data_IF_490194567446
#
_entry.id   IF_490194567446
#
_cell.length_a   1.000
_cell.length_b   1.000
_cell.length_c   1.000
_cell.angle_alpha   90.00
_cell.angle_beta   90.00
_cell.angle_gamma   90.00
#
_symmetry.space_group_name_H-M   'P 1'
#
loop_
_entity.id
_entity.type
_entity.pdbx_description
1 polymer ?
#
# COMPACT_ATOMS: atom_id res chain seq x y z
N UNK A 1 -11.34 -8.23 17.70
CA UNK A 1 -10.60 -8.50 16.50
C UNK A 1 -10.30 -7.50 16.00
N UNK A 2 -8.90 -7.24 15.70
CA UNK A 2 -9.09 -6.26 14.59
C UNK A 2 -9.15 -6.56 13.08
N UNK A 3 -9.85 -5.63 12.70
CA UNK A 3 -10.42 -5.53 11.32
C UNK A 3 -9.30 -6.00 10.21
N UNK A 4 -9.29 -6.56 8.98
CA UNK A 4 -8.00 -6.67 8.08
C UNK A 4 -7.41 -5.09 7.79
N UNK A 5 -6.60 -5.51 7.90
CA UNK A 5 -5.22 -3.97 6.60
C UNK A 5 -4.68 -4.22 5.86
N UNK A 6 -5.19 -3.46 4.79
CA UNK A 6 -4.76 -3.44 3.50
C UNK A 6 -3.76 -2.08 3.17
N UNK A 7 -2.25 -3.08 3.00
CA UNK A 7 -1.11 -1.57 2.37
C UNK A 7 -1.47 -1.50 0.63
N UNK A 8 -2.11 -0.20 0.63
CA UNK A 8 -1.90 0.45 -1.18
C UNK A 8 -0.40 0.70 -1.59
N UNK A 9 0.09 0.37 -2.22
CA UNK A 9 1.52 0.43 -3.03
C UNK A 9 1.51 1.64 -3.39
N UNK A 10 2.25 2.61 -4.56
CA UNK A 10 2.20 3.33 -5.51
C UNK A 10 0.93 3.04 -6.68
N UNK A 11 1.39 1.64 -7.43
CA UNK A 11 0.63 0.87 -8.20
C UNK A 11 -0.71 1.10 -8.07
N UNK A 12 -1.26 0.78 -6.75
CA UNK A 12 -2.48 1.00 -6.12
C UNK A 12 -3.19 2.08 -6.15
N UNK A 13 -2.93 3.12 -5.55
CA UNK A 13 -3.05 3.95 -5.34
C UNK A 13 -3.33 4.44 -6.59
N UNK A 14 -2.61 4.63 -7.75
CA UNK A 14 -2.61 5.00 -8.97
C UNK A 14 -3.61 4.22 -9.84
N UNK A 15 -4.05 3.02 -9.78
CA UNK A 15 -5.29 2.44 -10.20
C UNK A 15 -6.59 2.98 -9.11
N UNK A 16 -6.62 3.26 -8.25
CA UNK A 16 -7.94 3.81 -7.26
C UNK A 16 -8.05 5.48 -7.93
N UNK A 17 -7.19 5.71 -8.42
CA UNK A 17 -7.06 7.46 -9.06
C UNK A 17 -7.90 7.26 -10.68
N UNK A 18 -7.40 5.95 -11.56
CA UNK A 18 -7.26 6.28 -12.64
C UNK A 18 -8.45 5.32 -13.19
N UNK A 19 -10.34 6.05 -13.28
CA UNK A 19 -11.10 4.81 -13.58
C UNK A 19 -10.98 3.93 -15.12
N UNK A 20 -9.26 3.92 -16.15
CA UNK A 20 -9.54 3.68 -17.31
C UNK A 20 -8.53 2.19 -16.58
N UNK A 21 -7.83 1.61 -16.11
CA UNK A 21 -7.00 1.13 -14.99
C UNK A 21 -8.31 0.21 -14.91
N UNK A 22 -7.24 -1.36 -15.42
CA UNK A 22 -8.09 -2.35 -15.44
C UNK A 22 -8.62 -2.91 -13.99
N UNK A 23 -8.02 -2.42 -13.04
CA UNK A 23 -7.70 -3.04 -11.67
C UNK A 23 -8.50 -1.88 -10.51
N UNK A 24 -8.69 -0.75 -11.46
CA UNK A 24 -9.45 0.42 -10.65
C UNK A 24 -11.00 -0.24 -9.67
N UNK A 25 -11.59 -1.36 -10.57
CA UNK A 25 -12.71 -1.65 -9.92
C UNK A 25 -12.60 -2.34 -9.30
N UNK A 26 -11.46 -3.23 -8.82
CA UNK A 26 -11.42 -4.46 -8.02
C UNK A 26 -10.28 -3.38 -6.47
N UNK A 27 -9.53 -2.65 -6.53
CA UNK A 27 -9.24 -1.62 -5.47
C UNK A 27 -9.70 -0.77 -5.45
N UNK A 28 -11.26 -0.54 -5.96
CA UNK A 28 -12.46 0.52 -5.48
C UNK A 28 -12.89 -0.22 -4.75
N UNK A 29 -13.30 -1.81 -5.04
CA UNK A 29 -14.10 -2.97 -3.78
C UNK A 29 -13.66 -2.54 -2.42
N UNK A 30 -12.07 -3.15 -2.64
CA UNK A 30 -11.62 -3.14 -1.48
C UNK A 30 -11.45 -1.39 -0.73
N UNK A 31 -12.13 -0.45 -1.38
CA UNK A 31 -12.54 0.75 -0.54
C UNK A 31 -13.57 0.75 -0.33
N UNK A 32 -14.61 0.20 -0.72
CA UNK A 32 -16.50 0.19 -0.70
C UNK A 32 -16.36 -0.88 1.01
N UNK A 33 -15.60 -1.75 0.99
CA UNK A 33 -15.85 -3.00 1.82
C UNK A 33 -15.12 -2.15 3.00
N UNK A 34 -14.08 -1.77 3.04
CA UNK A 34 -13.66 -0.82 4.25
C UNK A 34 -14.48 0.31 4.52
N UNK A 35 -15.24 1.13 3.66
CA UNK A 35 -16.24 1.90 4.37
C UNK A 35 -17.56 1.54 4.75
N UNK A 36 -17.94 0.28 4.72
CA UNK A 36 -18.94 -0.82 5.41
C UNK A 36 -18.43 -1.46 7.08
N UNK A 37 -17.06 -1.04 7.01
CA UNK A 37 -16.20 -1.45 8.28
C UNK A 37 -15.24 -3.06 7.89
N UNK A 38 -15.60 -3.74 7.30
CA UNK A 38 -14.78 -4.70 7.02
C UNK A 38 -13.40 -4.94 7.13
N UNK A 39 -12.70 -3.56 6.81
CA UNK A 39 -11.49 -3.76 6.48
C UNK A 39 -11.04 -2.09 6.99
N UNK A 40 -9.38 -1.99 7.21
CA UNK A 40 -8.85 -0.55 6.57
C UNK A 40 -7.58 -0.51 6.10
N UNK A 41 -7.65 0.40 4.92
CA UNK A 41 -6.73 0.72 4.03
C UNK A 41 -5.60 2.04 4.49
N UNK A 42 -4.56 1.18 3.85
CA UNK A 42 -3.32 2.30 4.45
C UNK A 42 -2.55 2.67 3.41
N UNK A 43 -1.67 4.22 2.85
CA UNK A 43 -1.10 4.38 2.39
C UNK A 43 0.20 4.74 2.94
N UNK A 44 1.16 4.45 2.34
CA UNK A 44 2.78 4.91 2.83
C UNK A 44 3.09 6.13 1.72
N UNK A 45 3.42 7.06 2.67
CA UNK A 45 3.36 8.36 1.90
C UNK A 45 4.23 8.43 0.93
N UNK A 46 5.67 7.50 1.10
CA UNK A 46 6.28 7.47 -0.18
C UNK A 46 5.78 6.71 -1.49
N UNK A 47 4.92 5.90 -1.03
CA UNK A 47 3.49 5.47 -2.03
C UNK A 47 2.47 6.69 -2.98
N UNK A 48 2.66 7.33 -1.68
CA UNK A 48 1.77 8.56 -2.43
C UNK A 48 2.43 9.35 -3.28
N UNK A 49 3.50 9.41 -3.04
CA UNK A 49 4.45 10.52 -3.88
C UNK A 49 4.47 10.10 -5.11
N UNK A 50 4.86 8.75 -5.44
CA UNK A 50 5.42 7.88 -6.27
C UNK A 50 4.29 7.94 -7.22
N UNK A 51 3.02 7.72 -6.82
CA UNK A 51 1.85 7.49 -7.26
C UNK A 51 1.34 8.93 -8.12
N UNK A 52 1.59 9.92 -7.16
CA UNK A 52 1.25 11.25 -7.95
C UNK A 52 1.86 11.86 -8.98
N UNK A 53 3.54 11.96 -8.95
CA UNK A 53 4.74 11.91 -9.85
C UNK A 53 4.06 10.96 -11.04
N UNK A 54 3.52 10.09 -11.06
CA UNK A 54 3.27 9.23 -12.13
C UNK A 54 2.05 9.70 -12.91
N UNK A 55 0.68 9.68 -11.57
CA UNK A 55 -0.42 10.27 -12.04
C UNK A 55 -0.67 11.63 -11.22
N UNK A 56 -0.67 12.84 -12.21
CA UNK A 56 -0.90 14.16 -10.74
C UNK A 56 -2.08 14.02 -10.28
N UNK A 57 -1.98 14.13 -9.12
CA UNK A 57 -3.24 14.65 -8.58
C UNK A 57 -3.71 13.20 -7.59
N UNK A 58 -2.82 12.01 -8.45
CA UNK A 58 -3.81 10.37 -7.32
C UNK A 58 -3.15 10.85 -5.94
N UNK A 59 -2.32 11.30 -5.14
CA UNK A 59 -2.46 11.35 -3.62
C UNK A 59 -3.10 12.48 -3.12
N UNK A 60 -3.73 13.86 -3.99
CA UNK A 60 -4.68 14.60 -3.49
C UNK A 60 -5.88 13.72 -3.36
N UNK A 61 -6.25 13.14 -4.39
CA UNK A 61 -7.37 11.98 -4.60
C UNK A 61 -7.49 11.04 -3.44
N UNK A 62 -6.28 9.92 -2.94
CA UNK A 62 -6.02 9.07 -2.23
C UNK A 62 -6.25 10.09 -0.72
N UNK A 63 -6.06 10.71 -0.25
CA UNK A 63 -5.86 11.25 0.78
C UNK A 63 -6.68 12.28 1.42
N UNK A 64 -8.20 12.63 0.17
CA UNK A 64 -9.27 12.97 0.48
C UNK A 64 -10.16 12.16 1.19
N UNK A 65 -9.97 10.28 0.80
CA UNK A 65 -11.08 9.56 1.28
C UNK A 65 -10.63 9.11 2.72
N UNK A 66 -11.72 9.27 3.38
CA UNK A 66 -12.25 9.09 4.60
C UNK A 66 -11.56 7.50 4.92
N UNK A 67 -11.80 6.56 4.79
CA UNK A 67 -11.36 5.38 4.79
C UNK A 67 -10.12 4.59 4.69
N UNK A 68 -9.61 5.79 4.25
CA UNK A 68 -7.49 5.49 4.00
C UNK A 68 -7.02 6.32 4.49
N UNK A 69 -6.12 5.63 5.42
CA UNK A 69 -5.06 6.60 6.57
C UNK A 69 -3.58 6.84 5.71
N UNK A 70 -3.21 7.69 5.98
CA UNK A 70 -1.72 7.65 5.53
C UNK A 70 -0.89 7.33 6.51
N UNK A 71 0.23 6.19 6.01
CA UNK A 71 1.38 6.25 7.07
C UNK A 71 2.46 6.68 6.49
N UNK A 72 2.80 7.67 7.81
CA UNK A 72 4.02 8.93 7.92
C UNK A 72 5.27 8.28 7.60
N UNK A 73 6.73 8.69 6.91
CA UNK A 73 7.82 8.37 6.61
C UNK A 73 8.25 9.04 7.80
N UNK A 74 8.70 8.37 9.12
CA UNK A 74 9.09 9.07 10.11
C UNK A 74 10.53 8.35 10.12
N UNK A 75 11.09 8.88 11.17
CA UNK A 75 12.36 8.72 11.85
C UNK A 75 12.73 7.37 12.09
N UNK A 76 11.70 6.17 12.43
CA UNK A 76 11.79 5.10 12.61
C UNK A 76 11.59 4.46 11.08
N UNK A 77 11.24 4.77 10.02
CA UNK A 77 10.99 3.91 8.66
C UNK A 77 12.40 4.64 8.00
N UNK A 78 13.78 5.27 8.72
CA UNK A 78 14.58 6.10 7.83
C UNK A 78 15.65 4.88 7.76
N UNK A 79 15.82 4.44 9.04
CA UNK A 79 16.60 2.87 9.14
C UNK A 79 16.44 1.97 8.19
N UNK A 80 14.85 1.43 8.54
CA UNK A 80 14.49 0.33 7.54
C UNK A 80 14.28 0.26 6.07
N UNK A 81 13.99 1.81 6.07
CA UNK A 81 14.06 2.18 4.30
C UNK A 81 15.47 1.97 3.76
N UNK A 82 16.62 2.40 4.28
CA UNK A 82 18.06 2.42 3.66
C UNK A 82 18.15 1.10 3.32
N UNK A 83 18.18 0.27 4.45
CA UNK A 83 18.16 -1.43 4.48
C UNK A 83 18.19 -2.01 3.25
N UNK A 84 16.34 -1.90 3.21
CA UNK A 84 15.47 -2.18 2.13
C UNK A 84 16.25 -1.81 0.87
N UNK A 85 16.43 -0.37 0.71
CA UNK A 85 17.28 0.07 -0.51
C UNK A 85 18.58 -0.22 -0.99
N UNK A 86 19.01 -0.62 0.49
CA UNK A 86 20.55 -1.32 -0.45
C UNK A 86 20.08 -3.08 -0.51
N UNK A 87 19.65 -3.52 -0.33
CA UNK A 87 18.81 -4.82 -0.88
C UNK A 87 17.90 -4.94 -1.96
N UNK A 88 18.16 -3.34 -2.61
CA UNK A 88 17.22 -3.47 -4.34
C UNK A 88 15.85 -3.13 -3.87
N UNK A 89 15.00 -3.14 -2.87
CA UNK A 89 13.67 -2.45 -3.07
C UNK A 89 13.82 -0.97 -3.54
N UNK A 90 12.36 -0.19 -3.72
CA UNK A 90 12.45 0.91 -4.51
C UNK A 90 12.18 1.77 -3.17
N UNK A 91 12.49 2.95 -3.23
CA UNK A 91 11.90 3.79 -1.74
C UNK A 91 10.17 3.91 -1.84
N UNK A 92 9.61 3.59 -2.33
CA UNK A 92 8.12 3.22 -2.50
C UNK A 92 7.99 2.07 -1.44
N UNK A 93 8.38 0.90 -2.19
CA UNK A 93 8.35 -0.64 -1.99
C UNK A 93 8.53 -0.81 -0.46
N UNK A 94 9.94 0.53 -0.13
CA UNK A 94 10.74 -0.37 1.18
C UNK A 94 9.72 0.43 2.57
N UNK A 95 8.57 1.51 1.53
CA UNK A 95 7.92 1.43 3.03
C UNK A 95 6.57 1.10 3.05
N UNK A 96 6.39 0.19 2.05
CA UNK A 96 5.31 -0.73 2.08
C UNK A 96 5.70 -1.69 2.44
N UNK A 97 6.63 -2.33 2.67
CA UNK A 97 7.30 -3.49 2.85
C UNK A 97 7.23 -2.87 5.10
N UNK A 98 7.63 -2.07 5.00
CA UNK A 98 7.80 -2.07 6.77
C UNK A 98 6.05 -1.72 6.75
N UNK A 99 5.65 -1.11 6.13
CA UNK A 99 4.19 -1.25 6.82
C UNK A 99 3.55 -2.90 7.07
N UNK A 100 4.01 -3.18 5.80
CA UNK A 100 2.96 -4.36 5.52
C UNK A 100 3.73 -5.43 6.58
N UNK A 101 4.97 -5.99 6.78
CA UNK A 101 5.68 -6.94 7.89
C UNK A 101 4.89 -6.69 9.44
N UNK A 102 4.85 -7.97 9.90
CA UNK A 102 4.70 -7.96 11.34
C UNK A 102 5.25 -6.94 12.51
N UNK A 103 4.36 -6.66 13.42
CA UNK A 103 4.91 -5.91 14.65
C UNK A 103 4.39 -6.45 15.80
N UNK A 104 4.65 -6.42 16.94
CA UNK A 104 3.87 -6.85 18.01
C UNK A 104 2.60 -6.52 18.38
N UNK A 105 2.34 -5.24 17.84
CA UNK A 105 0.70 -4.58 17.79
C UNK A 105 -0.29 -5.99 16.73
N UNK A 106 1.12 -5.79 15.36
CA UNK A 106 0.08 -7.25 14.42
C UNK A 106 1.20 -7.83 14.05
N UNK A 107 0.65 -8.97 14.84
CA UNK A 107 1.52 -10.16 15.00
C UNK A 107 1.35 -10.78 13.47
N UNK A 108 0.13 -10.83 12.83
CA UNK A 108 0.06 -11.43 11.35
C UNK A 108 0.85 -10.24 10.24
N UNK A 109 1.21 -8.88 10.66
CA UNK A 109 1.12 -8.43 9.64
C UNK A 109 0.25 -7.65 9.04
N UNK A 110 0.30 -7.44 7.61
CA UNK A 110 -0.79 -6.68 7.00
C UNK A 110 -0.36 -7.22 5.09
N UNK A 111 -1.74 -7.33 4.44
CA UNK A 111 -1.17 -7.23 2.70
C UNK A 111 -0.81 -6.41 2.29
N UNK A 112 0.01 -6.44 1.54
CA UNK A 112 0.18 -5.43 0.48
C UNK A 112 -0.84 -5.78 -0.70
N UNK A 113 -1.52 -4.94 -1.35
CA UNK A 113 -2.22 -5.04 -2.43
C UNK A 113 -1.25 -4.15 -3.71
N UNK A 114 -1.11 -5.00 -4.44
CA UNK A 114 0.03 -4.40 -5.41
C UNK A 114 -0.25 -4.87 -6.96
N UNK A 115 -0.17 -4.21 -7.88
CA UNK A 115 -0.13 -4.51 -9.76
C UNK A 115 1.54 -5.13 -9.75
N UNK A 116 1.87 -5.16 -8.97
CA UNK A 116 3.94 -5.68 -9.37
C UNK A 116 4.09 -7.00 -8.10
N UNK A 117 3.16 -8.08 -7.45
CA UNK A 117 3.71 -8.98 -6.31
C UNK A 117 5.05 -9.30 -6.54
N UNK A 118 5.63 -9.31 -7.48
CA UNK A 118 6.96 -10.07 -7.59
C UNK A 118 7.94 -8.55 -7.08
N UNK A 119 7.35 -7.54 -7.55
CA UNK A 119 8.58 -6.25 -6.83
C UNK A 119 8.73 -6.39 -5.07
N UNK A 120 7.88 -7.66 -4.81
CA UNK A 120 8.16 -8.17 -3.11
C UNK A 120 8.45 -9.28 -3.05
N UNK A 121 8.92 -10.07 -3.33
CA UNK A 121 9.92 -10.97 -3.66
C UNK A 121 11.06 -11.29 -2.63
N UNK A 122 10.73 -12.56 -1.81
CA UNK A 122 11.90 -12.37 -0.42
C UNK A 122 11.57 -11.18 0.42
N UNK A 123 10.69 -10.37 0.22
CA UNK A 123 10.71 -9.10 1.29
C UNK A 123 9.88 -8.90 2.56
N UNK A 124 9.35 -10.43 2.85
CA UNK A 124 8.89 -11.05 3.89
C UNK A 124 7.53 -10.54 4.04
N UNK A 125 7.26 -10.06 3.49
CA UNK A 125 5.60 -9.65 3.23
C UNK A 125 4.49 -10.59 2.66
N UNK A 126 2.92 -10.84 2.25
CA UNK A 126 2.59 -11.07 1.55
C UNK A 126 1.97 -9.85 0.26
N UNK A 127 2.29 -9.72 -0.49
CA UNK A 127 1.89 -9.01 -1.67
C UNK A 127 0.86 -9.85 -2.71
N UNK A 128 0.10 -8.71 -2.84
CA UNK A 128 -1.35 -10.04 -3.85
C UNK A 128 -1.72 -8.37 -4.79
N UNK A 129 -2.06 -9.18 -6.12
CA UNK A 129 -2.53 -8.41 -7.38
C UNK A 129 -4.20 -7.96 -6.22
N UNK A 130 -4.89 -7.26 -6.73
CA UNK A 130 -6.18 -6.59 -6.37
C UNK A 130 -7.33 -7.92 -6.91
N UNK A 131 -6.85 -8.65 -8.05
CA UNK A 131 -7.65 -9.78 -8.50
C UNK A 131 -7.31 -10.95 -8.33
N UNK A 132 -6.70 -11.23 -7.03
CA UNK A 132 -6.51 -12.21 -6.30
C UNK A 132 -5.52 -13.45 -7.04
N UNK A 133 -4.63 -13.23 -7.79
CA UNK A 133 -3.54 -13.32 -8.60
C UNK A 133 -2.24 -12.88 -7.28
N UNK A 134 -1.29 -14.03 -7.07
CA UNK A 134 -0.22 -13.59 -6.22
C UNK A 134 1.11 -13.70 -7.51
#
# INVERSE_FOLDING_TARGET
>A
MTLPEVVLDDTTVRALFEPKNPANQAVTQFYVEASFGHGRMVAPALCLVIADLAAEGAAGHATSRRFLTVEAFDSEAVTDGVRLVEDGYTWSASQAIRAARPTAERPDGRVVLTLTPDAYEDAGVIAVHPDGTA
#
